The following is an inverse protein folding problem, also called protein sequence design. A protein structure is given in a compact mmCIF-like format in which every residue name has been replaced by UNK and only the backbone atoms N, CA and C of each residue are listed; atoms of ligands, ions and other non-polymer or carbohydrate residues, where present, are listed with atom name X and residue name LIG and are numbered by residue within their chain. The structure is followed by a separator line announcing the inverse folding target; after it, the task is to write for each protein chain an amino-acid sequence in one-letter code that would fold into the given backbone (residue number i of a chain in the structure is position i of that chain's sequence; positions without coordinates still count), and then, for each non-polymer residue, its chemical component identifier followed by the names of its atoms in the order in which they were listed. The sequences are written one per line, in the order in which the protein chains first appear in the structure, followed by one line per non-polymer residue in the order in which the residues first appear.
data_IF_401088513909
#
_entry.id   IF_401088513909
#
_cell.length_a   1.000
_cell.length_b   1.000
_cell.length_c   1.000
_cell.angle_alpha   90.00
_cell.angle_beta   90.00
_cell.angle_gamma   90.00
#
_symmetry.space_group_name_H-M   'P 1'
#
loop_
_entity.id
_entity.type
_entity.pdbx_description
1 polymer ?
#
# COMPACT_ATOMS: atom_id res chain seq x y z
N UNK A 1 8.77 22.80 13.25
CA UNK A 1 7.46 22.23 13.97
C UNK A 1 7.45 20.77 13.68
N UNK A 2 7.45 19.56 14.07
CA UNK A 2 7.41 18.43 13.81
C UNK A 2 5.88 18.44 13.05
N UNK A 3 5.52 18.27 11.42
CA UNK A 3 3.94 18.03 11.39
C UNK A 3 3.74 16.85 11.86
N UNK A 4 2.77 16.91 12.90
CA UNK A 4 1.86 15.39 12.80
C UNK A 4 1.64 14.93 11.87
N UNK A 5 1.85 13.63 11.65
CA UNK A 5 1.55 12.86 10.69
C UNK A 5 -0.32 12.69 10.52
N UNK A 6 -0.96 12.60 9.73
CA UNK A 6 -2.58 12.57 9.95
C UNK A 6 -2.71 11.50 10.33
N UNK A 7 -3.64 11.29 11.58
CA UNK A 7 -3.98 10.21 12.13
C UNK A 7 -4.85 8.91 11.43
N UNK A 8 -4.15 8.68 10.16
CA UNK A 8 -4.63 7.68 9.04
C UNK A 8 -4.83 6.79 9.62
N UNK A 9 -6.22 5.91 10.53
CA UNK A 9 -6.83 5.18 11.30
C UNK A 9 -7.34 4.32 10.34
N UNK A 10 -7.44 3.02 10.02
CA UNK A 10 -7.69 1.78 9.59
C UNK A 10 -8.90 1.32 10.27
N UNK A 11 -10.20 1.92 9.42
CA UNK A 11 -11.71 2.05 9.42
C UNK A 11 -12.62 0.41 9.47
N UNK A 12 -12.25 0.03 8.63
CA UNK A 12 -12.43 -1.48 8.15
C UNK A 12 -11.46 -2.27 7.18
N UNK A 13 -11.91 -3.39 6.87
CA UNK A 13 -11.24 -4.21 6.07
C UNK A 13 -11.93 -5.78 5.61
N UNK A 14 -12.02 -5.19 4.07
CA UNK A 14 -12.85 -6.12 3.36
C UNK A 14 -12.26 -6.91 3.03
N UNK A 15 -12.50 -8.26 2.68
CA UNK A 15 -11.18 -9.21 1.53
C UNK A 15 -11.74 -8.83 0.48
N UNK A 16 -10.81 -9.37 -0.92
CA UNK A 16 -10.22 -8.63 -1.76
C UNK A 16 -10.77 -9.86 -2.76
N UNK A 17 -12.11 -9.87 -3.72
CA UNK A 17 -12.07 -11.03 -4.71
C UNK A 17 -10.90 -10.99 -5.41
N UNK A 18 -10.89 -12.51 -6.06
CA UNK A 18 -9.89 -12.65 -6.97
C UNK A 18 -9.45 -11.84 -7.83
N UNK A 19 -8.49 -11.78 -8.45
CA UNK A 19 -8.38 -10.88 -9.98
C UNK A 19 -7.74 -9.93 -9.90
N UNK A 20 -7.10 -9.39 -9.15
CA UNK A 20 -6.47 -8.15 -8.71
C UNK A 20 -5.01 -8.70 -7.86
N UNK A 21 -4.03 -8.02 -9.09
CA UNK A 21 -2.32 -7.73 -8.30
C UNK A 21 -2.16 -6.50 -8.15
N UNK A 22 -0.92 -6.34 -7.92
CA UNK A 22 0.27 -5.13 -7.44
C UNK A 22 1.35 -5.70 -7.86
N UNK A 23 1.66 -4.34 -8.94
CA UNK A 23 2.93 -3.85 -9.37
C UNK A 23 3.11 -2.36 -8.61
N UNK A 24 4.69 -3.40 -8.07
CA UNK A 24 5.81 -2.30 -7.68
C UNK A 24 7.01 -1.76 -8.87
N UNK A 25 6.71 -0.47 -8.92
CA UNK A 25 7.62 0.21 -9.45
C UNK A 25 8.85 0.85 -8.52
N UNK A 26 10.49 1.15 -9.10
CA UNK A 26 10.85 1.76 -8.64
C UNK A 26 11.81 2.96 -9.62
N UNK A 27 11.84 4.12 -9.36
CA UNK A 27 12.85 4.86 -10.24
C UNK A 27 13.82 4.33 -10.51
N UNK A 28 14.42 4.83 -11.82
CA UNK A 28 15.73 4.30 -12.34
C UNK A 28 16.59 4.29 -11.83
N UNK A 29 17.36 3.69 -11.42
CA UNK A 29 18.53 3.56 -10.60
C UNK A 29 18.50 2.95 -8.95
N UNK A 30 17.32 3.11 -8.52
CA UNK A 30 16.70 2.96 -7.03
C UNK A 30 17.46 1.55 -7.04
N UNK A 31 18.30 0.99 -5.83
CA UNK A 31 17.93 -0.09 -5.45
C UNK A 31 17.43 -0.78 -4.99
N UNK A 32 16.88 -2.14 -4.91
CA UNK A 32 15.55 -3.10 -4.88
C UNK A 32 16.19 -4.17 -4.45
N UNK A 33 17.53 -3.85 -4.38
CA UNK A 33 18.12 -5.82 -3.81
C UNK A 33 17.32 -5.39 -2.03
N UNK A 34 16.59 -6.98 -1.99
CA UNK A 34 15.68 -7.31 -0.99
C UNK A 34 14.46 -6.62 -0.59
N UNK A 35 14.21 -6.09 -1.84
CA UNK A 35 12.37 -5.47 -1.98
C UNK A 35 11.21 -6.86 -2.34
N UNK A 36 10.88 -7.15 -1.51
CA UNK A 36 10.11 -8.61 -2.10
C UNK A 36 9.38 -7.98 -3.15
N UNK A 37 9.01 -9.25 -4.02
CA UNK A 37 8.10 -9.09 -5.06
C UNK A 37 6.25 -8.75 -4.42
N UNK A 38 5.30 -7.45 -4.61
CA UNK A 38 4.22 -7.58 -4.81
C UNK A 38 3.24 -8.45 -5.43
N UNK A 39 2.04 -9.35 -4.85
CA UNK A 39 1.62 -10.47 -5.46
C UNK A 39 -0.24 -10.10 -5.72
N UNK A 40 -0.94 -10.79 -5.02
CA UNK A 40 -1.77 -10.46 -4.79
C UNK A 40 -2.79 -9.88 -4.06
N UNK A 41 -3.95 -8.52 -4.80
CA UNK A 41 -4.18 -7.95 -3.30
C UNK A 41 -5.74 -9.39 -2.78
N UNK A 42 -5.05 -9.30 -1.26
CA UNK A 42 -5.75 -10.00 -0.33
C UNK A 42 -7.16 -9.28 0.03
N UNK A 43 -7.01 -8.03 0.59
CA UNK A 43 -8.15 -7.36 1.24
C UNK A 43 -8.12 -5.45 0.91
N UNK A 44 -9.27 -5.11 0.67
CA UNK A 44 -9.43 -3.59 1.09
C UNK A 44 -9.35 -3.47 2.32
N UNK A 45 -8.39 -2.46 2.35
CA UNK A 45 -9.03 -1.13 3.75
C UNK A 45 -9.03 0.29 3.37
N UNK A 46 -10.13 0.61 4.50
CA UNK A 46 -11.03 2.04 4.21
C UNK A 46 -10.30 2.28 5.21
N UNK A 47 -9.13 3.47 4.64
CA UNK A 47 -8.09 4.58 5.87
C UNK A 47 -9.40 5.76 6.15
N UNK A 48 -9.02 6.29 7.55
CA UNK A 48 -9.90 7.21 7.73
C UNK A 48 -8.76 8.53 7.20
N UNK A 49 -8.94 9.53 6.59
CA UNK A 49 -7.71 10.17 6.03
C UNK A 49 -8.42 11.78 6.33
N UNK A 50 -7.71 12.56 7.12
CA UNK A 50 -8.52 14.38 6.98
C UNK A 50 -8.07 14.92 6.07
N UNK A 51 -7.03 14.63 5.29
CA UNK A 51 -6.51 15.47 4.13
C UNK A 51 -7.13 15.32 3.15
N UNK A 52 -7.71 14.31 2.79
CA UNK A 52 -8.60 13.51 1.28
C UNK A 52 -10.33 13.89 1.20
N UNK A 53 -10.48 14.51 0.15
CA UNK A 53 -11.82 14.64 0.25
C UNK A 53 -12.53 13.51 0.25
N UNK A 54 -13.87 13.87 1.25
CA UNK A 54 -14.62 12.29 1.35
C UNK A 54 -14.16 11.85 2.92
N UNK A 55 -12.68 12.13 3.21
CA UNK A 55 -12.16 11.91 4.72
C UNK A 55 -11.56 10.28 4.79
N UNK A 56 -12.07 9.75 3.70
CA UNK A 56 -11.41 8.46 3.76
C UNK A 56 -10.90 7.71 2.37
N UNK A 57 -9.37 6.96 2.23
CA UNK A 57 -9.06 6.46 1.19
C UNK A 57 -9.53 4.74 1.32
N UNK A 58 -9.45 4.47 0.12
CA UNK A 58 -9.91 2.92 0.04
C UNK A 58 -8.46 2.53 -0.40
N UNK A 59 -7.33 1.78 -0.10
CA UNK A 59 -6.32 1.27 0.23
C UNK A 59 -5.88 -0.26 -0.06
N UNK A 60 -5.41 -0.59 -1.39
CA UNK A 60 -5.14 -2.08 -1.07
C UNK A 60 -4.35 -2.60 -0.12
N UNK A 61 -4.84 -3.86 0.55
CA UNK A 61 -3.83 -5.17 1.20
C UNK A 61 -3.50 -6.17 0.33
N UNK A 62 -2.06 -5.99 -0.05
CA UNK A 62 -1.66 -7.14 -1.06
C UNK A 62 -0.39 -7.88 -0.24
N UNK A 63 -0.33 -9.36 -0.47
CA UNK A 63 0.94 -10.13 -0.04
C UNK A 63 1.95 -10.08 -0.75
N UNK A 64 3.40 -9.76 -0.12
CA UNK A 64 4.62 -9.52 -0.72
C UNK A 64 5.69 -10.24 0.99
N UNK A 65 6.77 -10.58 0.44
CA UNK A 65 7.45 -11.30 1.14
C UNK A 65 6.89 -12.14 2.54
N UNK A 66 6.04 -13.19 2.14
CA UNK A 66 5.43 -13.78 3.39
C UNK A 66 4.57 -12.84 4.19
N UNK A 67 3.98 -11.80 4.66
CA UNK A 67 3.36 -11.48 5.12
C UNK A 67 2.23 -10.41 4.16
N UNK A 68 1.14 -9.89 4.89
CA UNK A 68 0.43 -8.65 4.14
C UNK A 68 1.18 -7.38 4.33
N UNK A 69 0.33 -6.05 3.32
CA UNK A 69 1.05 -5.25 3.59
C UNK A 69 0.26 -4.03 3.32
N UNK A 70 0.22 -2.89 4.04
CA UNK A 70 -0.76 -1.78 2.95
C UNK A 70 0.28 -1.27 2.35
N UNK A 71 0.06 0.06 1.36
CA UNK A 71 1.31 0.21 0.05
C UNK A 71 2.30 1.20 1.23
N UNK A 72 1.47 2.01 2.28
CA UNK A 72 2.11 2.80 3.09
C UNK A 72 3.21 2.17 3.77
N UNK A 73 2.83 1.23 4.27
CA UNK A 73 3.66 0.17 5.21
C UNK A 73 4.91 -0.34 4.59
N UNK A 74 4.80 -0.66 3.04
CA UNK A 74 5.03 -1.24 2.17
C UNK A 74 6.48 -0.29 1.93
N UNK A 75 6.13 1.07 1.43
CA UNK A 75 6.81 1.99 1.33
C UNK A 75 8.07 2.55 2.22
N UNK A 76 7.51 2.77 3.96
CA UNK A 76 7.93 2.80 4.96
C UNK A 76 9.07 1.95 5.52
N UNK A 77 8.74 0.95 5.05
CA UNK A 77 9.62 -0.58 5.23
C UNK A 77 10.66 -0.71 3.99
N UNK A 78 10.29 -0.30 2.75
CA UNK A 78 11.38 -0.68 1.61
C UNK A 78 11.90 0.88 0.76
N UNK A 79 11.17 2.28 1.01
CA UNK A 79 11.60 3.24 0.61
C UNK A 79 10.72 4.11 -0.20
N UNK A 80 10.30 5.27 0.48
CA UNK A 80 9.43 6.15 0.24
C UNK A 80 9.35 6.27 -1.36
N UNK A 81 10.27 6.26 -2.01
CA UNK A 81 10.30 5.98 -3.39
C UNK A 81 9.52 4.86 -4.09
N UNK A 82 9.25 4.10 -3.79
CA UNK A 82 8.59 3.03 -4.04
C UNK A 82 6.91 3.64 -4.67
N UNK A 83 6.58 3.19 -5.63
CA UNK A 83 4.91 3.45 -6.25
C UNK A 83 4.61 1.91 -6.48
N UNK A 84 2.91 1.77 -6.11
CA UNK A 84 2.30 0.45 -5.88
C UNK A 84 1.35 0.63 -6.88
N UNK A 85 1.15 0.13 -7.78
CA UNK A 85 0.46 0.45 -8.38
C UNK A 85 -0.87 -1.20 -8.57
N UNK A 86 -2.16 -0.96 -8.51
CA UNK A 86 -3.07 -2.19 -8.31
C UNK A 86 -3.47 -2.41 -9.79
N UNK A 87 -3.44 -3.61 -10.10
CA UNK A 87 -3.65 -3.71 -11.59
C UNK A 87 -4.73 -5.42 -12.03
N UNK A 88 -5.46 -5.70 -12.90
CA UNK A 88 -5.70 -6.63 -13.44
C UNK A 88 -4.92 -8.27 -12.95
N UNK A 89 -4.48 -8.95 -12.25
CA UNK A 89 -4.45 -10.18 -12.37
C UNK A 89 -3.87 -10.61 -13.94
#
# INVERSE_FOLDING_TARGET
MPQALPDRTIVTVVPASQGWRVDAFAPCGSDTAGVPTPSHVVAWALVADELVPGGATVEPVFYAGERTWTPEQFRAAYGDNLNVKVVPA
#
